data_IF_512620667329
#
_entry.id   IF_512620667329
#
_cell.length_a   1.000
_cell.length_b   1.000
_cell.length_c   1.000
_cell.angle_alpha   90.00
_cell.angle_beta   90.00
_cell.angle_gamma   90.00
#
_symmetry.space_group_name_H-M   'P 1'
#
loop_
_entity.id
_entity.type
_entity.pdbx_description
1 polymer ?
#
# COMPACT_ATOMS: atom_id res chain seq x y z
N UNK A 1 -0.35 8.98 6.43
CA UNK A 1 0.05 9.57 5.05
C UNK A 1 0.38 11.02 5.69
N UNK A 2 -0.69 12.10 5.54
CA UNK A 2 -0.67 13.45 6.13
C UNK A 2 0.19 14.46 5.15
N UNK A 3 -0.70 13.96 3.44
CA UNK A 3 0.05 14.87 2.39
C UNK A 3 -0.01 16.51 2.37
N UNK A 4 -0.69 17.03 3.45
CA UNK A 4 -0.34 18.23 3.75
C UNK A 4 -1.19 19.38 3.10
N UNK A 5 -1.26 19.11 1.44
CA UNK A 5 -1.82 19.53 0.43
C UNK A 5 -2.83 20.32 0.75
N UNK A 6 -3.84 19.90 1.69
CA UNK A 6 -5.05 20.35 2.26
C UNK A 6 -4.42 20.30 4.12
N UNK A 7 -5.10 21.21 4.43
CA UNK A 7 -4.80 20.97 5.86
C UNK A 7 -6.11 22.29 6.84
N UNK A 8 -6.70 21.90 7.61
CA UNK A 8 -7.74 22.52 8.50
C UNK A 8 -6.91 23.83 8.96
N UNK A 9 -7.92 24.72 8.75
CA UNK A 9 -6.99 26.37 8.98
C UNK A 9 -7.89 27.29 9.78
N UNK A 10 -8.96 26.29 10.18
CA UNK A 10 -9.83 26.60 11.99
C UNK A 10 -9.41 25.99 13.25
N UNK A 11 -9.44 26.53 14.08
CA UNK A 11 -9.40 26.32 15.64
C UNK A 11 -9.99 24.65 15.97
N UNK A 12 -11.58 24.94 15.62
CA UNK A 12 -12.16 23.81 15.68
C UNK A 12 -11.81 22.36 14.71
N UNK A 13 -11.62 22.84 13.64
CA UNK A 13 -11.25 21.63 12.52
C UNK A 13 -10.18 21.00 12.88
N UNK A 14 -8.78 21.86 13.85
CA UNK A 14 -7.44 21.22 14.13
C UNK A 14 -7.91 20.58 15.31
N UNK A 15 -8.65 21.00 16.33
CA UNK A 15 -8.71 20.05 17.78
C UNK A 15 -9.53 19.12 16.92
N UNK A 16 -10.69 18.98 16.08
CA UNK A 16 -11.11 17.18 15.69
C UNK A 16 -10.13 16.98 15.26
N UNK A 17 -9.32 17.01 14.31
CA UNK A 17 -8.10 16.49 13.57
C UNK A 17 -7.24 15.38 14.93
N UNK A 18 -6.77 16.59 16.00
CA UNK A 18 -5.86 16.02 17.04
C UNK A 18 -7.08 14.49 17.25
N UNK A 19 -7.99 14.95 18.19
CA UNK A 19 -9.28 13.47 18.49
C UNK A 19 -9.27 12.39 17.68
N UNK A 20 -9.32 12.88 15.88
CA UNK A 20 -9.75 11.61 14.84
C UNK A 20 -8.19 10.90 14.60
N UNK A 21 -7.10 12.04 14.83
CA UNK A 21 -5.50 10.77 14.80
C UNK A 21 -5.04 10.30 15.89
N UNK A 22 -5.96 10.64 16.92
CA UNK A 22 -5.16 10.18 18.60
C UNK A 22 -5.93 8.59 18.30
N UNK A 23 -6.66 8.61 17.74
CA UNK A 23 -7.96 7.16 17.30
C UNK A 23 -7.44 6.74 16.38
N UNK A 24 -7.76 6.89 15.74
CA UNK A 24 -7.24 6.88 13.89
C UNK A 24 -6.68 6.33 13.97
N UNK A 25 -5.06 6.75 13.98
CA UNK A 25 -3.91 5.95 14.00
C UNK A 25 -3.82 4.45 14.91
N UNK A 26 -4.06 4.31 15.81
CA UNK A 26 -4.19 2.99 16.63
C UNK A 26 -4.95 2.46 15.70
N UNK A 27 -5.91 2.60 15.46
CA UNK A 27 -7.47 1.79 14.81
C UNK A 27 -6.45 0.68 13.83
N UNK A 28 -5.56 2.00 12.76
CA UNK A 28 -5.50 1.52 11.46
C UNK A 28 -4.42 1.13 11.44
N UNK A 29 -3.19 0.85 12.61
CA UNK A 29 -2.02 -0.01 12.69
C UNK A 29 -2.72 -1.03 12.94
N UNK A 30 -3.96 -1.53 13.53
CA UNK A 30 -4.36 -2.81 13.78
C UNK A 30 -5.04 -3.20 12.46
N UNK A 31 -5.60 -2.51 12.14
CA UNK A 31 -6.21 -3.10 10.81
C UNK A 31 -5.08 -3.10 9.55
N UNK A 32 -3.85 -2.91 9.79
CA UNK A 32 -2.73 -2.88 8.65
C UNK A 32 -2.41 -4.65 9.27
N UNK A 33 -1.86 -4.40 10.36
CA UNK A 33 -1.67 -5.57 11.15
C UNK A 33 -2.47 -6.93 10.94
N UNK A 34 -4.08 -7.17 11.21
CA UNK A 34 -4.78 -8.04 10.52
C UNK A 34 -4.64 -8.31 9.03
N UNK A 35 -5.05 -7.02 8.12
CA UNK A 35 -4.32 -7.62 6.64
C UNK A 35 -3.04 -7.97 6.43
N UNK A 36 -2.35 -7.38 6.86
CA UNK A 36 -0.37 -8.30 6.59
C UNK A 36 -1.20 -9.64 6.69
N UNK A 37 -1.21 -10.35 8.36
CA UNK A 37 -1.76 -11.29 8.52
C UNK A 37 -2.65 -12.04 7.70
N UNK A 38 -3.26 -11.89 7.35
CA UNK A 38 -4.72 -12.30 5.95
C UNK A 38 -4.36 -12.62 4.38
N UNK A 39 -3.09 -11.82 4.39
CA UNK A 39 -2.27 -11.63 3.58
C UNK A 39 -1.37 -13.05 3.55
N UNK A 40 -0.64 -12.63 4.39
CA UNK A 40 0.17 -14.11 4.68
C UNK A 40 -0.03 -15.15 4.77
N UNK A 41 -1.11 -15.68 5.88
CA UNK A 41 -1.76 -16.45 5.81
C UNK A 41 -2.44 -17.52 3.89
N UNK A 42 -2.75 -15.82 2.98
CA UNK A 42 -3.21 -16.45 1.22
C UNK A 42 -1.73 -16.85 1.24
N UNK A 43 -0.72 -16.40 1.43
CA UNK A 43 0.60 -16.82 0.77
C UNK A 43 0.90 -18.29 1.30
N UNK A 44 0.59 -18.47 3.07
CA UNK A 44 1.10 -19.59 2.96
C UNK A 44 0.09 -21.04 2.72
N UNK A 45 -1.15 -20.78 2.40
CA UNK A 45 -2.12 -21.26 1.90
C UNK A 45 -1.46 -22.16 0.83
N UNK A 46 -1.75 -20.82 -0.42
CA UNK A 46 -0.70 -21.36 -1.77
C UNK A 46 0.37 -21.73 -1.66
N UNK A 47 0.98 -22.04 -0.75
CA UNK A 47 2.27 -22.12 -0.28
C UNK A 47 2.21 -23.64 0.00
N UNK A 48 1.22 -24.15 0.76
CA UNK A 48 1.02 -26.06 1.08
C UNK A 48 0.26 -26.55 0.51
N UNK A 49 -0.75 -26.07 -0.48
CA UNK A 49 -1.15 -26.37 -1.63
C UNK A 49 -0.20 -26.87 -2.91
N UNK A 50 0.68 -25.87 -3.32
CA UNK A 50 1.98 -25.94 -4.03
C UNK A 50 3.14 -27.22 -3.61
N UNK A 51 3.16 -27.72 -2.16
CA UNK A 51 4.45 -28.42 -1.49
C UNK A 51 3.52 -29.79 -1.83
N UNK A 52 2.05 -29.97 -1.93
CA UNK A 52 1.62 -31.27 -1.52
C UNK A 52 1.35 -31.43 -3.60
N UNK A 53 1.73 -30.43 -4.09
CA UNK A 53 2.53 -30.68 -5.65
C UNK A 53 3.47 -31.32 -6.15
N UNK A 54 4.73 -30.63 -5.41
CA UNK A 54 6.01 -30.37 -5.78
C UNK A 54 6.70 -31.03 -4.30
N UNK A 55 7.24 -32.54 -4.50
CA UNK A 55 7.33 -33.40 -3.24
C UNK A 55 9.17 -32.15 -2.47
N UNK A 56 9.41 -31.00 -2.92
CA UNK A 56 10.44 -30.47 -2.78
C UNK A 56 9.82 -29.39 -1.16
N UNK A 57 9.62 -29.77 -0.35
CA UNK A 57 8.46 -28.78 0.86
C UNK A 57 9.56 -28.04 0.98
N UNK A 58 10.70 -27.50 2.21
CA UNK A 58 11.63 -26.76 2.38
C UNK A 58 11.80 -25.31 1.17
N UNK A 59 12.06 -26.22 -0.43
CA UNK A 59 12.54 -25.24 -1.23
C UNK A 59 11.46 -24.72 -1.71
N UNK A 60 10.41 -25.20 -1.97
CA UNK A 60 8.91 -24.66 -2.36
C UNK A 60 8.70 -23.79 -1.61
N UNK A 61 8.93 -23.72 0.07
CA UNK A 61 7.94 -23.06 0.46
C UNK A 61 8.76 -21.19 0.40
N UNK A 62 9.95 -21.72 0.70
CA UNK A 62 10.64 -20.42 0.03
C UNK A 62 10.71 -19.89 -1.12
N UNK A 63 10.61 -20.44 -2.15
CA UNK A 63 10.34 -19.68 -3.07
C UNK A 63 8.63 -19.18 -3.66
N UNK A 64 7.60 -19.97 -2.63
CA UNK A 64 6.87 -19.22 -2.50
C UNK A 64 6.19 -18.23 -1.98
N UNK A 65 7.35 -17.67 -1.03
CA UNK A 65 7.16 -16.79 -0.22
C UNK A 65 7.54 -15.22 -0.93
N UNK A 66 8.87 -15.43 -1.63
CA UNK A 66 9.50 -15.06 -2.30
C UNK A 66 9.15 -14.37 -3.93
N UNK A 67 8.55 -15.45 -4.30
CA UNK A 67 7.52 -14.92 -5.40
C UNK A 67 6.40 -14.11 -5.10
N UNK A 68 5.84 -14.33 -3.62
CA UNK A 68 4.98 -13.59 -3.25
C UNK A 68 5.30 -12.10 -3.34
N UNK A 69 6.30 -12.06 -2.68
CA UNK A 69 6.82 -10.54 -2.19
C UNK A 69 7.03 -9.95 -3.92
N UNK A 70 8.03 -10.77 -4.62
CA UNK A 70 8.10 -9.97 -5.59
C UNK A 70 6.61 -9.57 -6.83
N UNK A 71 5.40 -10.41 -6.74
CA UNK A 71 4.69 -10.76 -7.17
C UNK A 71 3.58 -9.42 -6.86
N UNK A 72 4.04 -9.05 -5.38
CA UNK A 72 3.18 -7.88 -4.24
C UNK A 72 4.22 -6.41 -4.90
N UNK A 73 5.35 -6.30 -5.29
CA UNK A 73 6.38 -5.23 -5.66
C UNK A 73 6.05 -4.96 -7.04
N UNK A 74 5.68 -5.95 -8.07
CA UNK A 74 4.81 -5.93 -9.03
C UNK A 74 3.30 -4.98 -9.21
N UNK A 75 2.28 -5.58 -8.49
CA UNK A 75 1.19 -5.35 -8.41
C UNK A 75 1.04 -4.26 -7.90
N UNK A 76 1.72 -3.66 -6.27
CA UNK A 76 1.73 -2.70 -5.82
C UNK A 76 2.20 -1.13 -5.95
N UNK A 77 3.63 -1.04 -6.85
CA UNK A 77 4.41 -0.53 -6.87
C UNK A 77 4.62 -0.10 -8.40
N UNK A 78 4.88 -0.88 -9.25
CA UNK A 78 4.92 -1.16 -10.86
C UNK A 78 4.49 -1.24 -11.37
N UNK A 79 2.93 -1.45 -11.33
CA UNK A 79 1.75 -1.41 -11.68
C UNK A 79 0.80 -0.16 -11.87
N UNK A 80 0.74 0.61 -10.76
CA UNK A 80 -0.44 1.56 -10.56
C UNK A 80 0.26 2.59 -11.06
N UNK A 81 1.26 3.18 -11.62
CA UNK A 81 2.05 3.83 -12.14
C UNK A 81 1.63 4.11 -13.79
N UNK A 82 1.20 3.15 -14.06
CA UNK A 82 0.52 2.99 -15.66
C UNK A 82 -0.74 3.67 -15.89
N UNK A 83 -1.77 3.37 -14.65
CA UNK A 83 -2.82 3.87 -14.30
C UNK A 83 -2.82 5.18 -14.08
N UNK A 84 -1.96 6.05 -13.23
CA UNK A 84 -1.86 7.18 -13.03
C UNK A 84 -1.23 7.21 -13.92
N UNK A 85 -0.25 7.17 -15.07
CA UNK A 85 -0.39 7.97 -16.43
C UNK A 85 -1.51 8.07 -17.37
N UNK A 86 -2.06 7.28 -17.23
CA UNK A 86 -3.50 7.58 -17.86
C UNK A 86 -4.54 8.22 -17.25
N UNK A 87 -4.72 8.30 -16.05
CA UNK A 87 -6.02 9.26 -15.33
C UNK A 87 -5.31 10.66 -15.36
N UNK A 88 -4.06 10.78 -14.29
CA UNK A 88 -3.08 11.63 -13.71
C UNK A 88 -2.81 12.53 -14.94
N UNK A 89 -2.41 11.84 -16.22
CA UNK A 89 -1.62 12.66 -16.93
C UNK A 89 -0.10 12.46 -16.55
N UNK A 90 0.41 11.86 -15.95
CA UNK A 90 1.92 12.04 -15.00
C UNK A 90 2.34 11.11 -15.91
N UNK A 91 3.56 11.42 -16.02
CA UNK A 91 4.86 10.41 -16.29
C UNK A 91 4.80 9.02 -15.32
N UNK A 92 5.29 7.75 -16.00
CA UNK A 92 5.47 6.78 -15.47
C UNK A 92 6.06 7.10 -14.13
N UNK A 93 7.20 7.81 -14.16
CA UNK A 93 8.44 8.32 -13.18
C UNK A 93 7.44 9.19 -12.16
N UNK A 94 6.91 9.85 -12.19
CA UNK A 94 6.09 10.64 -11.39
C UNK A 94 5.10 9.59 -10.69
N UNK A 95 4.31 8.88 -11.56
CA UNK A 95 3.84 7.50 -11.03
C UNK A 95 4.48 6.63 -9.85
N UNK A 96 5.74 6.42 -10.24
CA UNK A 96 6.16 5.44 -9.26
C UNK A 96 6.88 5.89 -8.39
N UNK A 97 7.10 7.39 -8.36
CA UNK A 97 7.26 7.87 -7.11
C UNK A 97 6.48 8.44 -6.39
N UNK A 98 5.17 8.47 -6.74
CA UNK A 98 4.06 8.49 -6.59
C UNK A 98 3.37 7.18 -5.64
N UNK A 99 3.05 6.30 -6.01
CA UNK A 99 3.98 4.96 -5.44
C UNK A 99 4.66 4.53 -4.08
N UNK A 100 5.75 5.01 -4.44
CA UNK A 100 6.52 5.11 -3.19
C UNK A 100 6.52 5.77 -2.03
N UNK A 101 6.18 7.19 -2.46
CA UNK A 101 6.15 7.72 -1.60
C UNK A 101 4.56 7.71 -0.24
N UNK A 102 3.83 6.96 -0.85
CA UNK A 102 2.42 6.80 -0.40
C UNK A 102 2.48 5.58 0.36
N UNK A 103 2.88 4.42 -0.16
CA UNK A 103 3.35 3.52 0.26
C UNK A 103 3.80 3.41 1.71
N UNK A 104 5.47 4.39 1.63
CA UNK A 104 6.70 4.18 2.39
C UNK A 104 5.70 5.20 3.42
N UNK A 105 4.17 5.62 3.07
CA UNK A 105 3.91 6.81 4.09
C UNK A 105 4.43 8.19 4.82
N UNK A 106 5.60 8.56 3.59
CA UNK A 106 6.44 9.58 3.50
C UNK A 106 4.99 10.68 3.17
N UNK A 107 4.68 11.01 2.07
CA UNK A 107 3.53 11.82 1.77
C UNK A 107 3.87 12.80 1.80
N UNK A 108 4.74 13.38 0.58
CA UNK A 108 5.04 15.07 0.79
C UNK A 108 3.75 15.71 -0.10
N UNK A 109 2.85 15.38 -0.52
CA UNK A 109 1.56 16.04 -1.26
C UNK A 109 1.91 16.82 -2.30
N UNK A 110 2.99 16.45 -2.61
CA UNK A 110 3.39 16.91 -4.23
C UNK A 110 2.58 16.40 -5.64
N UNK A 111 2.68 15.12 -5.46
CA UNK A 111 1.50 14.27 -6.18
C UNK A 111 0.44 13.80 -5.07
N UNK A 112 -1.02 14.33 -5.90
CA UNK A 112 -2.33 13.81 -5.46
C UNK A 112 -3.25 13.34 -6.06
N UNK A 113 -3.56 11.95 -6.57
CA UNK A 113 -4.37 11.64 -6.97
C UNK A 113 -6.04 12.49 -7.01
N UNK A 114 -6.47 12.73 -8.56
CA UNK A 114 -8.13 13.24 -8.06
C UNK A 114 -8.03 14.44 -7.75
N UNK A 115 -6.88 15.62 -7.57
CA UNK A 115 -7.22 17.14 -7.55
C UNK A 115 -6.86 18.07 -8.33
N UNK A 116 -6.50 17.48 -9.72
CA UNK A 116 -6.39 18.67 -10.49
C UNK A 116 -7.74 19.02 -10.94
N UNK A 117 -8.10 20.29 -11.56
CA UNK A 117 -9.53 20.81 -11.84
C UNK A 117 -9.81 20.52 -12.94
N UNK A 118 -8.40 20.29 -13.94
CA UNK A 118 -9.04 20.30 -15.38
C UNK A 118 -9.46 19.19 -15.69
N UNK A 119 -9.10 17.85 -15.09
CA UNK A 119 -9.51 16.39 -15.35
C UNK A 119 -10.54 15.78 -14.51
N UNK A 120 -11.72 15.16 -15.12
CA UNK A 120 -12.72 14.44 -14.65
C UNK A 120 -12.90 12.77 -14.30
N UNK A 121 -12.46 12.67 -12.71
CA UNK A 121 -12.58 11.41 -12.56
C UNK A 121 -13.76 10.61 -12.54
N UNK A 122 -13.52 9.54 -12.93
CA UNK A 122 -14.57 8.99 -12.41
C UNK A 122 -14.78 8.27 -10.85
N UNK A 123 -16.27 8.30 -10.33
CA UNK A 123 -16.37 8.60 -8.82
C UNK A 123 -15.46 7.23 -8.23
N UNK A 124 -15.77 5.77 -8.59
CA UNK A 124 -14.98 5.02 -8.45
C UNK A 124 -13.78 5.08 -8.11
N UNK A 125 -12.68 5.86 -8.80
CA UNK A 125 -11.26 5.75 -9.03
C UNK A 125 -10.63 6.66 -7.36
N UNK A 126 -11.18 7.19 -6.50
CA UNK A 126 -10.37 7.47 -5.70
C UNK A 126 -10.56 6.34 -4.17
N UNK A 127 -11.87 5.80 -4.32
CA UNK A 127 -12.21 4.40 -3.82
C UNK A 127 -11.03 3.19 -3.65
N UNK A 128 -11.12 3.24 -5.36
CA UNK A 128 -10.12 2.31 -5.85
C UNK A 128 -8.54 2.25 -5.07
N UNK A 129 -8.06 3.55 -5.45
CA UNK A 129 -6.89 4.12 -5.18
C UNK A 129 -6.64 4.14 -3.42
N UNK A 130 -7.89 4.44 -2.32
CA UNK A 130 -7.82 4.37 -1.49
C UNK A 130 -7.71 2.81 -0.42
N UNK A 131 -8.20 1.53 -1.52
CA UNK A 131 -8.19 0.26 -1.30
C UNK A 131 -7.12 0.23 -1.44
N UNK A 132 -6.62 0.32 -2.62
CA UNK A 132 -5.07 -0.10 -2.79
C UNK A 132 -4.33 0.54 -1.78
N UNK A 133 -4.14 1.47 -1.18
CA UNK A 133 -3.18 2.05 -0.29
C UNK A 133 -3.08 1.61 1.01
N UNK A 134 -4.50 0.95 1.37
CA UNK A 134 -4.92 -0.12 2.45
C UNK A 134 -4.24 -1.30 2.45
N UNK A 135 -3.94 -2.37 1.40
CA UNK A 135 -3.69 -3.33 1.42
C UNK A 135 -2.02 -3.27 0.70
N UNK A 136 -1.62 -1.93 0.10
CA UNK A 136 -0.17 -1.61 -0.48
C UNK A 136 0.50 -1.52 1.09
N UNK A 137 0.10 -0.65 1.61
CA UNK A 137 0.76 -0.20 3.53
C UNK A 137 0.71 -1.54 4.34
N UNK A 138 -0.07 -2.53 3.98
CA UNK A 138 -0.30 -3.73 4.80
C UNK A 138 0.83 -4.74 4.17
N UNK A 139 1.04 -5.10 2.43
CA UNK A 139 2.40 -5.75 1.90
C UNK A 139 3.63 -4.88 2.29
N UNK A 140 3.67 -3.36 2.12
CA UNK A 140 5.15 -3.13 2.61
C UNK A 140 5.79 -3.27 3.44
N UNK A 141 4.62 -3.34 4.91
CA UNK A 141 4.68 -3.69 6.75
C UNK A 141 5.42 -5.07 6.50
N UNK A 142 4.69 -6.11 5.69
CA UNK A 142 5.64 -7.23 5.77
C UNK A 142 7.05 -7.54 4.85
N UNK A 143 7.05 -6.68 3.95
CA UNK A 143 8.37 -6.68 3.21
C UNK A 143 9.45 -6.14 4.34
N UNK A 144 9.35 -5.00 5.12
CA UNK A 144 9.79 -4.54 6.21
C UNK A 144 10.02 -5.40 7.26
N UNK A 145 9.55 -6.23 7.69
CA UNK A 145 9.24 -7.17 8.54
C UNK A 145 10.01 -8.52 7.96
N UNK A 146 9.91 -8.74 7.10
CA UNK A 146 11.27 -9.81 6.29
C UNK A 146 12.44 -9.35 6.32
N UNK A 147 12.71 -8.04 5.80
CA UNK A 147 14.24 -7.51 6.17
C UNK A 147 14.34 -7.52 7.02
N UNK A 148 14.14 -7.41 8.37
CA UNK A 148 14.57 -7.21 9.64
C UNK A 148 14.81 -8.82 9.88
N UNK A 149 13.84 -9.44 9.86
CA UNK A 149 13.99 -11.17 9.59
C UNK A 149 15.52 -11.45 9.19
N UNK A 150 15.99 -10.99 7.97
CA UNK A 150 17.08 -11.15 7.35
C UNK A 150 18.30 -10.77 7.78
N UNK A 151 18.23 -9.96 8.92
CA UNK A 151 19.06 -9.03 9.66
C UNK A 151 19.67 -9.36 10.96
N UNK A 152 18.82 -9.94 11.51
CA UNK A 152 18.97 -11.07 12.59
C UNK A 152 19.13 -12.29 12.57
#
# INVERSE_FOLDING_TARGET
>A
LGYGNLSPSTVAGRIFCILFALFGIPLNLVLLNEIGQLMLLGVQHCAHRLEEVFHWKKKASLLIKTCALVTGLLLFLLLPPLLFSDKEGWSYEEGFYYSFITLSTIGFGDYVIGMNPDRTYPGWYKNVISLWILFGMAWLALVIKLCISFLE
#
